data_IF_518483244682
#
_entry.id   IF_518483244682
#
_cell.length_a   1.000
_cell.length_b   1.000
_cell.length_c   1.000
_cell.angle_alpha   90.00
_cell.angle_beta   90.00
_cell.angle_gamma   90.00
#
_symmetry.space_group_name_H-M   'P 1'
#
loop_
_entity.id
_entity.type
_entity.pdbx_description
1 polymer ?
#
# COMPACT_ATOMS: atom_id res chain seq x y z
N UNK A 1 2.05 4.76 15.03
CA UNK A 1 3.54 5.18 13.93
C UNK A 1 5.31 4.42 14.79
N UNK A 2 5.91 3.44 14.35
CA UNK A 2 6.95 2.68 14.63
C UNK A 2 7.95 4.10 14.85
N UNK A 3 8.98 3.57 16.33
CA UNK A 3 9.88 4.54 16.42
C UNK A 3 11.15 3.67 15.94
N UNK A 4 11.80 4.46 15.07
CA UNK A 4 12.96 4.31 13.63
C UNK A 4 14.18 5.10 14.31
N UNK A 5 13.83 6.00 15.42
CA UNK A 5 15.26 7.40 15.47
C UNK A 5 16.35 6.54 15.86
N UNK A 6 16.46 5.67 16.10
CA UNK A 6 18.00 5.19 16.20
C UNK A 6 18.41 4.31 15.09
N UNK A 7 17.77 4.46 13.78
CA UNK A 7 17.98 3.99 12.88
C UNK A 7 18.74 4.87 11.27
N UNK A 8 19.41 4.62 10.35
CA UNK A 8 19.97 4.94 9.56
C UNK A 8 19.04 6.32 9.33
N UNK A 9 19.00 7.31 8.33
CA UNK A 9 18.40 8.38 8.31
C UNK A 9 17.29 7.87 7.00
N UNK A 10 18.76 7.16 5.80
CA UNK A 10 17.59 6.74 4.74
C UNK A 10 16.50 5.26 5.11
N UNK A 11 16.84 4.38 6.32
CA UNK A 11 16.18 3.62 6.47
C UNK A 11 14.78 4.66 7.65
N UNK A 12 14.82 5.85 8.22
CA UNK A 12 13.72 6.44 8.20
C UNK A 12 12.91 7.01 7.19
N UNK A 13 13.33 7.56 6.04
CA UNK A 13 12.70 8.02 5.02
C UNK A 13 11.68 7.09 4.46
N UNK A 14 12.40 5.94 4.52
CA UNK A 14 11.83 4.72 3.29
C UNK A 14 10.61 4.14 4.05
N UNK A 15 10.68 4.42 5.66
CA UNK A 15 9.96 4.02 6.68
C UNK A 15 8.52 4.76 5.76
N UNK A 16 8.80 6.55 5.82
CA UNK A 16 7.82 7.64 5.93
C UNK A 16 7.36 7.13 5.11
N UNK A 17 7.93 6.74 3.54
CA UNK A 17 7.44 6.57 2.06
C UNK A 17 6.80 5.16 2.01
N UNK A 18 6.95 4.30 2.94
CA UNK A 18 6.61 2.78 2.93
C UNK A 18 5.02 3.11 3.93
N UNK A 19 5.11 4.23 5.15
CA UNK A 19 3.92 4.30 5.45
C UNK A 19 2.80 5.40 4.63
N UNK A 20 3.38 6.75 4.22
CA UNK A 20 2.39 7.14 2.85
C UNK A 20 1.78 6.30 1.73
N UNK A 21 2.42 5.13 1.12
CA UNK A 21 1.84 4.20 0.45
C UNK A 21 1.42 3.11 0.68
N UNK A 22 1.04 3.15 2.46
CA UNK A 22 0.10 2.31 2.79
C UNK A 22 -1.61 3.36 2.85
N UNK A 23 -1.39 4.79 3.05
CA UNK A 23 -1.80 5.25 3.29
C UNK A 23 -2.49 5.68 2.20
N UNK A 24 -2.50 5.57 0.89
CA UNK A 24 -2.58 5.86 -0.30
C UNK A 24 -2.83 4.76 -1.68
N UNK A 25 -2.03 3.46 -1.20
CA UNK A 25 -2.61 2.46 -1.85
C UNK A 25 -2.39 2.75 -3.64
N UNK A 26 -1.97 3.38 -4.11
CA UNK A 26 -1.26 3.80 -5.68
C UNK A 26 -0.23 2.62 -5.60
N UNK A 27 -0.12 2.16 -6.83
CA UNK A 27 1.37 1.60 -7.59
C UNK A 27 2.55 2.26 -7.22
N UNK A 28 3.44 1.72 -6.91
CA UNK A 28 4.94 2.41 -6.68
C UNK A 28 5.12 3.16 -7.75
N UNK A 29 4.95 2.93 -9.04
CA UNK A 29 5.33 3.64 -10.06
C UNK A 29 4.67 5.06 -10.52
N UNK A 30 3.62 5.22 -9.77
CA UNK A 30 2.74 6.48 -9.69
C UNK A 30 3.37 7.19 -8.67
N UNK A 31 3.65 6.29 -7.08
CA UNK A 31 3.75 7.01 -6.40
C UNK A 31 5.20 7.90 -6.52
N UNK A 32 5.99 7.38 -7.46
CA UNK A 32 7.43 7.57 -7.61
C UNK A 32 7.03 8.68 -8.84
N UNK A 33 6.89 9.41 -9.22
CA UNK A 33 6.03 10.35 -10.80
C UNK A 33 5.18 11.27 -9.76
N UNK A 34 4.69 11.17 -8.43
CA UNK A 34 3.95 12.12 -7.63
C UNK A 34 4.69 13.19 -7.55
N UNK A 35 3.94 14.83 -7.56
CA UNK A 35 4.44 15.68 -7.34
C UNK A 35 3.29 16.48 -6.40
N UNK A 36 3.77 17.87 -5.97
CA UNK A 36 3.07 18.26 -5.03
C UNK A 36 1.96 18.79 -5.80
N UNK A 37 1.78 19.32 -6.97
CA UNK A 37 0.46 19.23 -8.52
C UNK A 37 -0.45 18.01 -8.20
N UNK A 38 0.01 16.69 -7.27
CA UNK A 38 -0.65 15.92 -7.12
C UNK A 38 -1.97 16.32 -6.00
N UNK A 39 -1.83 17.37 -4.95
CA UNK A 39 -2.45 17.24 -3.77
C UNK A 39 -3.41 18.70 -4.57
N UNK A 40 -4.67 18.09 -4.40
CA UNK A 40 -5.67 19.09 -4.68
C UNK A 40 -6.63 18.87 -3.37
N UNK A 41 -7.50 19.87 -3.02
CA UNK A 41 -8.56 20.02 -2.29
C UNK A 41 -8.17 19.16 -0.86
N UNK A 42 -7.08 18.57 -0.52
CA UNK A 42 -6.64 17.81 0.78
C UNK A 42 -6.85 16.26 0.25
N UNK A 43 -6.66 16.28 -1.15
CA UNK A 43 -6.60 14.68 -1.42
C UNK A 43 -5.14 14.50 -2.28
N UNK A 44 -4.81 13.48 -2.72
CA UNK A 44 -4.00 13.34 -3.95
C UNK A 44 -4.96 12.85 -4.93
N UNK A 45 -4.33 13.15 -5.74
CA UNK A 45 -4.98 13.04 -7.64
C UNK A 45 -4.46 12.83 -8.38
N UNK A 46 -4.18 11.28 -9.44
CA UNK A 46 -3.86 11.08 -9.88
C UNK A 46 -3.87 9.99 -11.26
N UNK A 47 -3.50 10.29 -12.75
CA UNK A 47 -4.00 8.96 -13.16
C UNK A 47 -3.12 8.12 -13.24
N UNK A 48 -4.02 6.56 -12.89
CA UNK A 48 -2.49 5.45 -13.26
C UNK A 48 -1.96 5.48 -14.28
N UNK A 49 -0.64 5.50 -14.42
CA UNK A 49 0.26 5.14 -16.01
C UNK A 49 -0.17 3.82 -16.48
N UNK A 50 -0.43 2.86 -15.82
CA UNK A 50 -1.13 1.57 -16.29
C UNK A 50 -1.90 1.51 -17.32
N UNK A 51 -2.99 2.86 -17.20
CA UNK A 51 -4.53 2.42 -17.63
C UNK A 51 -4.91 3.33 -18.65
N UNK A 52 -3.58 5.05 -18.17
CA UNK A 52 -3.86 6.29 -18.71
C UNK A 52 -4.31 5.67 -20.34
N UNK A 53 -3.72 5.00 -21.00
CA UNK A 53 -3.56 5.26 -22.46
C UNK A 53 -4.94 4.15 -22.87
N UNK A 54 -5.83 3.72 -21.95
CA UNK A 54 -7.00 2.81 -22.37
C UNK A 54 -8.03 3.09 -21.89
N UNK A 55 -8.17 3.47 -20.62
CA UNK A 55 -9.50 3.96 -19.95
C UNK A 55 -8.69 4.91 -19.01
N UNK A 56 -8.76 6.63 -19.37
CA UNK A 56 -7.96 7.01 -18.12
C UNK A 56 -9.26 7.50 -16.68
N UNK A 57 -8.89 7.38 -16.09
CA UNK A 57 -9.66 7.48 -14.79
C UNK A 57 -8.92 8.23 -13.98
N UNK A 58 -9.28 9.52 -13.20
CA UNK A 58 -8.72 10.37 -12.33
C UNK A 58 -9.16 9.57 -10.84
N UNK A 59 -7.92 9.25 -10.02
CA UNK A 59 -8.48 8.55 -8.91
C UNK A 59 -8.02 9.44 -7.72
N UNK A 60 -8.78 9.61 -6.70
CA UNK A 60 -8.89 10.86 -5.92
C UNK A 60 -8.36 10.02 -4.37
N UNK A 61 -7.87 9.74 -3.58
CA UNK A 61 -7.80 9.57 -2.05
C UNK A 61 -7.13 10.93 -1.31
N UNK A 62 -8.45 11.21 -0.36
CA UNK A 62 -8.42 11.95 0.80
C UNK A 62 -7.40 11.70 1.53
N UNK A 63 -6.73 12.79 2.07
CA UNK A 63 -5.16 12.62 2.88
C UNK A 63 -5.82 12.50 4.56
N UNK A 64 -5.60 11.63 5.47
CA UNK A 64 -5.81 12.00 6.44
C UNK A 64 -4.88 12.63 7.24
N UNK A 65 -4.77 12.87 8.49
CA UNK A 65 -4.35 13.56 8.98
C UNK A 65 -2.67 12.70 9.15
N UNK A 66 -2.47 11.26 9.35
CA UNK A 66 -1.39 10.80 9.64
C UNK A 66 -0.64 10.92 8.04
N UNK A 67 -0.98 11.29 6.80
CA UNK A 67 -0.70 11.42 6.08
C UNK A 67 -0.12 12.80 5.44
N UNK A 68 -0.94 13.60 5.94
CA UNK A 68 -0.42 15.01 6.26
C UNK A 68 0.67 15.20 6.68
N UNK A 69 0.58 14.70 8.24
CA UNK A 69 1.90 14.71 8.62
C UNK A 69 3.28 14.80 8.20
N UNK A 70 3.35 13.27 7.45
CA UNK A 70 4.30 12.40 6.70
C UNK A 70 4.43 13.65 5.66
N UNK A 71 3.96 13.98 4.95
CA UNK A 71 4.02 15.28 3.92
C UNK A 71 4.59 16.58 4.42
N UNK A 72 4.08 16.79 5.50
CA UNK A 72 4.95 17.76 6.16
C UNK A 72 6.49 17.45 6.70
N UNK A 73 6.86 16.88 6.46
CA UNK A 73 8.43 16.04 6.59
C UNK A 73 9.40 16.95 5.71
N UNK A 74 8.54 16.78 4.38
CA UNK A 74 9.29 16.65 3.49
C UNK A 74 8.71 18.09 2.48
N UNK A 75 7.79 19.28 3.13
CA UNK A 75 7.78 20.43 2.46
C UNK A 75 8.72 20.96 2.06
N UNK A 76 9.76 20.85 2.53
CA UNK A 76 11.10 21.89 1.58
C UNK A 76 11.20 20.89 -0.09
N UNK A 77 11.03 19.66 -0.69
CA UNK A 77 10.78 19.61 -1.18
C UNK A 77 10.34 20.25 -2.39
N UNK A 78 10.91 21.42 -3.40
CA UNK A 78 10.03 21.80 -4.41
C UNK A 78 8.84 21.24 -5.25
N UNK A 79 9.45 20.09 -6.10
CA UNK A 79 8.18 19.39 -6.59
C UNK A 79 8.07 18.30 -6.39
N UNK A 80 9.08 17.17 -6.38
CA UNK A 80 8.35 16.05 -5.91
C UNK A 80 7.60 15.73 -4.68
N UNK A 81 6.59 15.10 -4.21
CA UNK A 81 5.67 15.29 -3.09
C UNK A 81 6.55 14.33 -2.11
N UNK A 82 7.29 12.93 -2.45
CA UNK A 82 8.18 12.38 -1.24
C UNK A 82 9.56 12.42 -1.73
N UNK A 83 10.95 12.33 -1.50
CA UNK A 83 12.06 11.57 -1.90
C UNK A 83 12.01 11.18 -2.81
N UNK A 84 13.29 10.54 -3.23
CA UNK A 84 13.23 10.36 -5.07
C UNK A 84 13.76 8.21 -4.11
N UNK A 85 12.39 7.45 -4.78
CA UNK A 85 12.01 6.16 -4.63
C UNK A 85 13.30 5.42 -5.89
N UNK A 86 13.88 4.22 -5.45
CA UNK A 86 14.52 3.12 -6.18
C UNK A 86 13.69 2.26 -5.46
N UNK A 87 13.27 1.30 -6.54
CA UNK A 87 12.14 0.60 -6.24
C UNK A 87 12.98 -0.52 -5.90
N UNK A 88 14.19 -0.83 -6.32
CA UNK A 88 15.16 -2.14 -5.67
C UNK A 88 15.27 -1.91 -4.19
N UNK A 89 16.12 -0.80 -3.64
CA UNK A 89 16.17 -0.22 -2.63
C UNK A 89 14.94 -0.14 -1.43
N UNK A 90 14.18 0.38 -2.16
CA UNK A 90 12.75 0.54 -1.43
C UNK A 90 12.27 -1.12 -1.37
N UNK A 91 11.91 -1.97 -2.09
CA UNK A 91 12.10 -3.03 -1.16
C UNK A 91 12.67 -3.84 -0.64
N UNK A 92 13.71 -3.37 -0.71
CA UNK A 92 15.04 -4.02 0.52
C UNK A 92 14.74 -3.73 1.90
N UNK A 93 14.52 -1.85 1.43
CA UNK A 93 14.32 -1.21 3.23
C UNK A 93 12.43 -1.53 3.53
N UNK A 94 11.49 -2.14 2.35
CA UNK A 94 10.66 -2.11 3.14
C UNK A 94 10.77 -4.25 4.46
N UNK A 95 11.48 -4.75 4.10
CA UNK A 95 11.58 -5.70 4.05
C UNK A 95 12.65 -5.71 5.61
N UNK A 96 13.59 -4.31 5.51
CA UNK A 96 14.49 -4.46 6.61
C UNK A 96 13.55 -4.07 8.06
N UNK A 97 12.56 -2.79 7.07
CA UNK A 97 11.76 -2.01 8.53
C UNK A 97 11.04 -2.98 9.32
N UNK A 98 9.81 -4.35 8.46
CA UNK A 98 9.41 -5.13 8.87
C UNK A 98 9.79 -5.89 10.23
N UNK A 99 11.06 -6.51 9.48
CA UNK A 99 11.98 -7.53 10.51
C UNK A 99 12.30 -6.52 12.06
N UNK A 100 12.82 -5.36 12.01
CA UNK A 100 12.94 -4.50 12.88
C UNK A 100 11.95 -4.24 13.76
N UNK A 101 10.51 -4.10 12.89
CA UNK A 101 9.34 -4.30 14.01
C UNK A 101 8.81 -5.52 14.19
N UNK A 102 9.39 -6.43 14.10
CA UNK A 102 9.08 -8.07 14.62
C UNK A 102 7.73 -8.34 13.82
N UNK A 103 7.48 -7.76 12.54
CA UNK A 103 6.59 -8.13 11.49
C UNK A 103 6.90 -9.50 10.71
N UNK A 104 6.78 -10.70 11.47
CA UNK A 104 7.79 -11.60 10.91
C UNK A 104 6.61 -12.97 10.84
N UNK A 105 5.44 -12.66 11.16
CA UNK A 105 4.44 -13.73 11.05
C UNK A 105 4.59 -14.52 9.37
N UNK A 106 4.73 -16.17 9.83
CA UNK A 106 4.65 -16.73 8.85
C UNK A 106 3.60 -16.51 7.77
N UNK A 107 3.76 -16.78 6.81
CA UNK A 107 2.91 -16.78 5.73
C UNK A 107 3.14 -17.94 4.45
N UNK A 108 1.81 -18.67 3.86
CA UNK A 108 1.96 -19.30 2.85
C UNK A 108 2.12 -19.27 1.51
N UNK A 109 3.22 -19.12 0.81
CA UNK A 109 3.81 -18.65 -0.29
C UNK A 109 3.63 -20.07 -1.61
N UNK A 110 3.36 -19.45 -2.78
CA UNK A 110 3.78 -21.07 -3.72
C UNK A 110 5.20 -20.53 -3.78
N UNK A 111 6.34 -21.43 -3.72
CA UNK A 111 7.49 -21.55 -4.20
C UNK A 111 7.38 -21.57 -6.13
N UNK A 112 8.32 -20.53 -6.40
CA UNK A 112 8.30 -20.83 -7.94
C UNK A 112 8.67 -21.21 -8.83
N UNK A 113 9.90 -21.90 -8.32
CA UNK A 113 9.90 -23.76 -8.95
C UNK A 113 9.55 -24.77 -8.71
N UNK A 114 9.01 -25.38 -7.50
CA UNK A 114 8.56 -26.55 -7.34
C UNK A 114 6.70 -26.46 -7.51
N UNK A 115 6.33 -25.13 -7.50
CA UNK A 115 5.12 -24.90 -7.68
C UNK A 115 4.45 -25.68 -5.69
N UNK A 116 4.82 -25.77 -5.17
CA UNK A 116 4.75 -26.45 -3.78
C UNK A 116 4.38 -24.98 -2.83
N UNK A 117 2.91 -25.62 -1.62
CA UNK A 117 3.29 -24.54 -0.59
C UNK A 117 4.35 -24.29 -0.07
N UNK A 118 5.10 -23.19 0.13
CA UNK A 118 6.30 -23.00 1.64
C UNK A 118 5.77 -22.18 2.24
N UNK A 119 6.40 -21.88 3.57
CA UNK A 119 6.28 -20.98 4.71
C UNK A 119 7.12 -19.99 4.05
N UNK A 120 7.10 -18.62 4.28
CA UNK A 120 8.48 -17.82 4.77
C UNK A 120 7.38 -16.78 5.59
N UNK A 121 8.27 -15.50 6.51
CA UNK A 121 8.13 -14.55 7.34
C UNK A 121 8.01 -13.89 6.34
N UNK A 122 6.85 -12.82 6.12
CA UNK A 122 5.66 -11.67 5.78
C UNK A 122 7.24 -10.92 5.60
N UNK A 123 7.99 -10.30 6.39
CA UNK A 123 9.16 -9.40 6.02
C UNK A 123 9.56 -9.81 4.92
N UNK A 124 10.24 -11.09 4.13
CA UNK A 124 11.12 -11.77 3.79
C UNK A 124 10.95 -11.37 2.37
N UNK A 125 9.12 -11.81 2.24
CA UNK A 125 8.66 -11.43 0.82
C UNK A 125 7.87 -10.25 0.30
N UNK A 126 7.77 -9.40 1.53
CA UNK A 126 7.15 -7.88 1.26
C UNK A 126 7.81 -7.12 0.48
N UNK A 127 6.96 -6.24 -0.39
CA UNK A 127 7.48 -5.31 -1.43
C UNK A 127 6.49 -4.07 -1.35
N UNK A 128 6.97 -3.23 -2.35
CA UNK A 128 5.67 -2.00 -2.71
C UNK A 128 4.86 -2.36 -2.63
N UNK A 129 4.22 -3.57 -3.66
CA UNK A 129 2.69 -4.18 -3.00
C UNK A 129 2.22 -4.61 -2.17
N UNK A 130 3.03 -4.71 -1.31
CA UNK A 130 2.60 -4.87 0.21
C UNK A 130 1.76 -3.60 0.44
N UNK A 131 2.59 -2.51 0.62
CA UNK A 131 1.92 -1.47 0.95
C UNK A 131 0.29 -1.22 0.47
N UNK A 132 -0.04 -1.47 -0.82
CA UNK A 132 -1.24 -1.26 -1.72
C UNK A 132 -2.07 -2.42 -0.72
N UNK A 133 -1.76 -3.24 -1.09
CA UNK A 133 -2.47 -4.87 -0.09
C UNK A 133 -3.05 -4.16 1.09
N UNK A 134 -2.00 -3.73 2.00
CA UNK A 134 -2.51 -2.98 3.22
C UNK A 134 -3.74 -2.09 3.01
N UNK A 135 -3.30 -1.14 2.15
CA UNK A 135 -4.01 -0.11 2.08
C UNK A 135 -5.67 -0.65 1.69
N UNK A 136 -5.93 -1.80 0.54
CA UNK A 136 -7.03 -2.24 0.18
C UNK A 136 -7.39 -2.95 1.27
N UNK A 137 -7.08 -3.75 2.26
CA UNK A 137 -7.28 -4.85 2.77
C UNK A 137 -7.78 -4.46 4.05
N UNK A 138 -7.11 -2.80 4.64
CA UNK A 138 -7.66 -2.58 5.77
C UNK A 138 -8.84 -1.13 5.14
N UNK A 139 -9.35 -0.99 4.48
CA UNK A 139 -10.37 -0.21 3.97
C UNK A 139 -11.39 -1.20 3.83
N UNK A 140 -11.06 -2.70 3.12
CA UNK A 140 -11.93 -3.71 2.95
C UNK A 140 -12.93 -4.12 3.89
N UNK A 141 -11.87 -4.48 5.27
CA UNK A 141 -12.09 -4.61 6.22
C UNK A 141 -12.76 -3.56 7.30
N UNK A 142 -13.21 -2.47 6.68
CA UNK A 142 -14.11 -1.65 7.63
C UNK A 142 -15.45 -1.11 6.67
N UNK A 143 -15.08 -1.09 5.75
CA UNK A 143 -16.66 -0.88 4.92
C UNK A 143 -17.24 -1.78 4.14
N UNK A 144 -16.51 -2.95 3.84
CA UNK A 144 -17.49 -3.93 3.51
C UNK A 144 -17.56 -3.70 1.65
N UNK A 145 -17.44 -2.40 1.12
CA UNK A 145 -17.69 -1.76 -0.03
C UNK A 145 -16.83 -2.39 -0.98
N UNK A 146 -16.69 -3.77 -1.75
CA UNK A 146 -15.57 -3.41 -3.07
C UNK A 146 -15.68 -2.43 -4.18
N UNK A 147 -16.89 -1.73 -4.53
CA UNK A 147 -16.44 -0.52 -5.30
C UNK A 147 -16.08 0.23 -4.88
N UNK A 148 -16.30 1.07 -3.78
CA UNK A 148 -15.99 2.32 -2.92
C UNK A 148 -14.03 1.90 -3.01
N UNK A 149 -13.73 0.94 -2.63
CA UNK A 149 -12.46 0.65 -2.36
C UNK A 149 -12.03 0.12 -3.22
N UNK A 150 -12.57 -0.40 -4.67
CA UNK A 150 -11.90 0.33 -5.85
C UNK A 150 -11.81 1.31 -6.86
N UNK A 151 -12.62 2.19 -6.24
CA UNK A 151 -12.51 3.40 -7.30
C UNK A 151 -11.63 4.19 -6.27
N UNK A 152 -11.14 3.82 -4.50
CA UNK A 152 -9.91 4.60 -4.07
C UNK A 152 -8.36 4.03 -5.09
N UNK A 153 -8.53 2.95 -5.04
CA UNK A 153 -7.52 2.17 -5.77
C UNK A 153 -6.85 1.97 -6.61
N UNK A 154 -8.33 2.32 -7.98
CA UNK A 154 -7.79 2.33 -8.99
C UNK A 154 -7.92 1.43 -10.16
N UNK A 155 -9.18 0.42 -9.27
CA UNK A 155 -9.39 -1.14 -10.03
C UNK A 155 -10.62 -0.65 -10.78
N UNK A 156 -10.25 -1.51 -11.48
CA UNK A 156 -12.26 -1.55 -12.16
C UNK A 156 -12.75 -2.71 -11.45
N UNK A 157 -14.23 -2.51 -11.71
CA UNK A 157 -15.09 -3.36 -10.56
C UNK A 157 -15.13 -4.75 -11.48
N UNK A 158 -15.04 -5.21 -10.82
CA UNK A 158 -15.27 -6.94 -10.73
C UNK A 158 -13.76 -7.59 -11.23
N UNK A 159 -12.59 -6.95 -11.45
CA UNK A 159 -11.76 -6.99 -11.96
C UNK A 159 -10.61 -8.03 -11.04
N UNK A 160 -10.61 -9.15 -11.79
CA UNK A 160 -9.76 -10.38 -11.49
C UNK A 160 -7.81 -10.48 -10.12
N UNK A 161 -7.76 -9.28 -10.77
CA UNK A 161 -6.56 -8.19 -9.62
C UNK A 161 -7.20 -7.81 -8.70
N UNK A 162 -8.41 -7.29 -8.22
CA UNK A 162 -8.93 -6.74 -7.06
C UNK A 162 -9.32 -7.75 -6.10
N UNK A 163 -9.83 -9.18 -6.57
CA UNK A 163 -10.20 -10.08 -5.94
C UNK A 163 -9.28 -10.90 -5.75
N UNK A 164 -7.78 -10.37 -5.96
CA UNK A 164 -6.76 -11.14 -4.72
C UNK A 164 -6.62 -10.26 -3.76
N UNK A 165 -7.20 -9.17 -3.58
CA UNK A 165 -6.92 -8.12 -2.69
C UNK A 165 -8.10 -8.46 -1.53
N UNK A 166 -9.57 -8.59 -2.07
CA UNK A 166 -10.31 -9.13 -1.30
C UNK A 166 -10.33 -10.52 -0.62
N UNK A 167 -8.98 -10.90 0.67
CA UNK A 167 -9.25 -11.80 1.30
C UNK A 167 -10.50 -11.72 2.42
N UNK A 168 -10.70 -12.45 2.23
CA UNK A 168 -12.10 -12.99 3.12
C UNK A 168 -11.82 -13.16 4.67
N UNK A 169 -11.46 -12.29 5.59
CA UNK A 169 -11.02 -12.45 6.96
C UNK A 169 -11.26 -13.53 7.44
N UNK A 170 -11.14 -14.34 8.26
CA UNK A 170 -11.64 -15.66 8.91
C UNK A 170 -13.16 -15.20 9.98
N UNK A 171 -12.77 -14.03 10.46
CA UNK A 171 -13.03 -13.48 11.41
C UNK A 171 -14.57 -12.71 10.39
N UNK A 172 -14.70 -12.12 9.51
CA UNK A 172 -15.47 -12.22 8.55
C UNK A 172 -16.56 -13.55 8.30
N UNK A 173 -15.53 -14.35 7.84
CA UNK A 173 -16.73 -15.47 7.61
C UNK A 173 -17.34 -16.26 8.85
N UNK A 174 -16.52 -16.06 10.03
CA UNK A 174 -17.26 -16.72 11.05
C UNK A 174 -18.78 -15.75 11.43
N UNK A 175 -18.32 -14.51 11.48
CA UNK A 175 -19.67 -13.35 11.33
C UNK A 175 -20.68 -13.76 10.35
N UNK A 176 -20.41 -14.03 9.36
CA UNK A 176 -21.36 -14.76 8.46
C UNK A 176 -22.24 -15.77 7.92
N UNK A 177 -21.12 -16.89 9.09
CA UNK A 177 -21.98 -18.51 9.34
C UNK A 177 -22.82 -18.27 10.43
N UNK A 178 -22.41 -17.19 11.22
CA UNK A 178 -23.73 -17.02 12.82
C UNK A 178 -24.78 -16.33 12.20
N UNK A 179 -25.21 -15.35 10.77
CA UNK A 179 -26.53 -15.06 10.54
C UNK A 179 -27.17 -16.25 9.87
N UNK A 180 -27.09 -17.32 9.94
CA UNK A 180 -27.59 -18.72 9.38
C UNK A 180 -27.98 -19.72 10.94
N UNK A 181 -27.93 -19.14 11.86
CA UNK A 181 -28.36 -20.44 13.34
C UNK A 181 -29.53 -19.46 13.17
#
# INVERSE_FOLDING_TARGET
>A
YADLSNETPSTQVYRDIFMFHCLIGCRVGDLEKMTRANIVDGAVEYIAEKTKNHKPRTIRVPLNDKAKAILAKYADLETRLLPKINQNIYNRQIKKILKLLGIDRMVTVIDNKTREPIQKPICDIATSHTARKTFIGNLYKKVKDPNLVASLSGHTDGSRAFARYREIDNEMKRELVKLID
#
